data_IF_975548369028
#
_entry.id   IF_975548369028
#
_cell.length_a   1.000
_cell.length_b   1.000
_cell.length_c   1.000
_cell.angle_alpha   90.00
_cell.angle_beta   90.00
_cell.angle_gamma   90.00
#
_symmetry.space_group_name_H-M   'P 1'
#
loop_
_entity.id
_entity.type
_entity.pdbx_description
1 polymer ?
#
# COMPACT_ATOMS: atom_id res chain seq x y z
N UNK A 1 22.13 -6.30 -0.34
CA UNK A 1 21.61 -7.66 -0.71
C UNK A 1 20.28 -7.28 -0.99
N UNK A 2 19.85 -7.30 -2.78
CA UNK A 2 18.63 -7.40 -3.05
C UNK A 2 17.70 -8.96 -2.34
N UNK A 3 16.05 -8.51 -2.21
CA UNK A 3 14.91 -8.79 -1.24
C UNK A 3 14.06 -8.93 -1.72
N UNK A 4 13.80 -8.02 -3.21
CA UNK A 4 12.59 -7.41 -4.00
C UNK A 4 11.50 -8.91 -3.99
N UNK A 5 12.44 -10.04 -4.56
CA UNK A 5 11.17 -11.59 -4.74
C UNK A 5 10.93 -11.81 -3.33
N UNK A 6 11.46 -12.00 -2.11
CA UNK A 6 11.14 -11.94 -0.67
C UNK A 6 10.38 -10.95 -0.60
N UNK A 7 9.79 -9.89 -1.11
CA UNK A 7 9.01 -8.70 0.17
C UNK A 7 7.63 -9.06 -0.88
N UNK A 8 7.91 -8.90 -1.84
CA UNK A 8 6.85 -9.41 -2.98
C UNK A 8 6.06 -10.57 -3.08
N UNK A 9 6.68 -11.77 -2.25
CA UNK A 9 5.90 -12.70 -2.16
C UNK A 9 4.96 -13.19 -1.12
N UNK A 10 3.79 -13.81 -1.28
CA UNK A 10 2.43 -14.09 0.07
C UNK A 10 2.82 -13.98 1.07
N UNK A 11 3.47 -15.07 1.67
CA UNK A 11 4.37 -14.54 2.72
C UNK A 11 4.67 -13.34 3.41
N UNK A 12 4.97 -12.37 2.86
CA UNK A 12 4.84 -10.87 3.38
C UNK A 12 3.80 -10.43 3.04
N UNK A 13 2.55 -10.48 1.95
CA UNK A 13 1.54 -10.02 1.87
C UNK A 13 0.27 -10.20 3.11
N UNK A 14 0.95 -11.16 3.53
CA UNK A 14 -0.30 -12.09 4.75
C UNK A 14 0.00 -11.32 5.68
N UNK A 15 1.48 -10.89 6.39
CA UNK A 15 1.75 -10.79 7.59
C UNK A 15 1.41 -9.00 7.67
N UNK A 16 1.63 -8.57 6.87
CA UNK A 16 1.65 -6.91 6.39
C UNK A 16 0.35 -6.14 7.20
N UNK A 17 -0.69 -6.43 7.29
CA UNK A 17 -1.55 -6.31 7.99
C UNK A 17 -1.31 -6.28 9.53
N UNK A 18 -0.52 -7.59 9.92
CA UNK A 18 -0.34 -7.28 11.60
C UNK A 18 0.74 -6.01 12.48
N UNK A 19 1.68 -5.84 11.08
CA UNK A 19 3.14 -5.11 10.83
C UNK A 19 2.68 -3.65 11.19
N UNK A 20 1.98 -3.95 9.94
CA UNK A 20 1.18 -1.62 9.35
C UNK A 20 0.46 -0.98 10.54
N UNK A 21 0.10 -1.39 11.33
CA UNK A 21 -1.01 -0.74 11.96
C UNK A 21 -0.03 -0.32 13.33
N UNK A 22 1.12 -0.82 13.90
CA UNK A 22 2.08 -0.77 14.76
C UNK A 22 1.89 0.60 14.49
N UNK A 23 1.68 1.34 15.85
CA UNK A 23 2.18 3.30 16.27
C UNK A 23 3.34 3.07 16.23
N UNK A 24 4.37 2.61 16.85
CA UNK A 24 5.66 2.54 16.89
C UNK A 24 6.30 2.60 15.22
N UNK A 25 6.03 1.56 14.95
CA UNK A 25 6.64 1.07 13.75
C UNK A 25 6.41 2.42 12.93
N UNK A 26 4.74 2.78 12.67
CA UNK A 26 4.03 3.78 11.51
C UNK A 26 5.24 4.68 11.64
N UNK A 27 5.16 5.52 12.87
CA UNK A 27 5.89 6.70 13.67
C UNK A 27 7.38 7.05 13.07
N UNK A 28 8.18 5.71 13.05
CA UNK A 28 9.26 5.68 12.26
C UNK A 28 9.71 5.66 11.10
N UNK A 29 8.09 5.39 10.50
CA UNK A 29 8.57 5.37 9.18
C UNK A 29 7.91 6.69 8.31
N UNK A 30 6.91 6.73 8.95
CA UNK A 30 6.34 8.50 8.38
C UNK A 30 7.70 9.45 8.65
N UNK A 31 8.42 9.57 9.79
CA UNK A 31 9.41 10.34 9.60
C UNK A 31 10.53 9.87 8.36
N UNK A 32 11.00 8.36 8.15
CA UNK A 32 11.87 8.61 7.31
C UNK A 32 11.35 9.14 5.79
N UNK A 33 9.95 9.09 5.60
CA UNK A 33 9.14 9.55 4.46
C UNK A 33 9.48 10.28 4.22
N UNK A 34 8.91 11.93 5.12
CA UNK A 34 9.20 13.20 5.65
C UNK A 34 10.49 13.44 5.02
N UNK A 35 11.47 12.88 5.53
CA UNK A 35 12.62 13.45 5.49
C UNK A 35 13.13 13.24 3.95
N UNK A 36 12.76 11.94 3.32
CA UNK A 36 13.02 11.51 1.67
C UNK A 36 12.39 12.94 0.91
N UNK A 37 11.29 13.87 1.45
CA UNK A 37 10.63 14.38 0.81
C UNK A 37 10.98 15.97 0.87
N UNK A 38 12.02 16.23 1.89
CA UNK A 38 12.18 17.78 2.22
C UNK A 38 12.87 18.73 1.26
N UNK A 39 13.37 17.73 0.12
CA UNK A 39 13.92 18.70 -1.01
C UNK A 39 13.18 18.81 -2.03
N UNK A 40 12.06 17.74 -1.83
CA UNK A 40 11.01 18.26 -2.54
C UNK A 40 11.43 17.34 -4.26
N UNK A 41 10.67 17.27 -5.31
CA UNK A 41 10.78 16.36 -6.16
C UNK A 41 10.75 14.64 -6.91
N UNK A 42 10.10 14.49 -4.82
CA UNK A 42 9.53 13.22 -5.35
C UNK A 42 8.15 12.59 -5.74
N UNK A 43 7.69 11.46 -6.40
CA UNK A 43 6.66 11.06 -6.06
C UNK A 43 6.55 9.95 -5.18
N UNK A 44 5.99 9.98 -4.60
CA UNK A 44 5.56 8.64 -3.51
C UNK A 44 4.02 7.70 -3.57
N UNK A 45 3.89 6.97 -3.32
CA UNK A 45 2.61 5.78 -3.30
C UNK A 45 2.85 5.10 -1.82
N UNK A 46 1.68 5.12 -1.42
CA UNK A 46 1.39 4.45 -0.24
C UNK A 46 -0.25 5.11 -0.29
N UNK A 47 -0.72 4.20 1.14
CA UNK A 47 -1.90 4.55 1.23
C UNK A 47 -2.72 5.78 2.16
N UNK A 48 -1.52 6.52 2.83
CA UNK A 48 -1.93 7.62 3.59
C UNK A 48 -0.99 8.92 3.16
N UNK A 49 -0.42 8.67 2.45
CA UNK A 49 0.64 9.78 1.43
C UNK A 49 -0.22 11.31 1.90
N UNK A 50 -0.95 11.46 0.99
CA UNK A 50 -1.49 12.95 0.92
C UNK A 50 -2.74 13.40 2.17
N UNK A 51 -2.60 12.77 3.32
CA UNK A 51 -3.87 12.71 4.26
C UNK A 51 -2.93 12.91 5.77
N UNK A 52 -1.92 11.95 5.90
CA UNK A 52 -1.04 12.14 6.68
C UNK A 52 0.77 12.25 6.76
N UNK A 53 1.42 11.38 5.88
CA UNK A 53 2.74 11.85 5.58
C UNK A 53 2.93 13.41 4.54
N UNK A 54 2.29 13.91 4.13
CA UNK A 54 2.45 14.92 3.24
C UNK A 54 0.73 15.68 2.84
N UNK A 55 0.35 16.02 3.82
CA UNK A 55 -1.03 16.76 4.09
C UNK A 55 -1.06 18.03 3.20
N UNK A 56 0.98 18.26 3.19
CA UNK A 56 0.21 19.67 1.90
C UNK A 56 1.53 19.54 0.74
N UNK A 57 1.11 18.00 0.05
CA UNK A 57 1.74 18.09 -1.25
C UNK A 57 0.77 18.71 -1.88
N UNK A 58 1.80 19.10 -3.27
CA UNK A 58 1.38 20.25 -4.07
C UNK A 58 0.65 19.25 -4.89
N UNK A 59 0.82 18.31 -5.26
CA UNK A 59 -0.45 17.39 -6.29
C UNK A 59 -0.33 16.00 -5.13
N UNK A 60 -2.07 15.42 -5.01
CA UNK A 60 -2.41 14.43 -4.67
C UNK A 60 -3.41 13.57 -5.63
N UNK A 61 -2.94 12.47 -5.68
CA UNK A 61 -3.67 11.24 -6.70
C UNK A 61 -4.28 10.02 -5.54
N UNK A 62 -5.59 10.42 -5.94
CA UNK A 62 -6.43 8.85 -5.30
C UNK A 62 -6.73 8.04 -6.69
N UNK A 63 -6.37 6.71 -6.21
CA UNK A 63 -6.23 6.03 -7.54
C UNK A 63 -7.58 4.79 -7.29
N UNK A 64 -8.27 4.53 -7.96
CA UNK A 64 -9.54 3.55 -7.49
C UNK A 64 -9.59 2.39 -8.88
N UNK A 65 -9.64 1.21 -8.04
CA UNK A 65 -10.51 0.34 -9.36
C UNK A 65 -11.45 -0.85 -8.73
N UNK A 66 -12.06 -1.60 -9.31
CA UNK A 66 -12.59 -2.98 -9.05
C UNK A 66 -12.02 -3.85 -7.95
N UNK A 67 -12.16 -4.50 -7.15
CA UNK A 67 -11.12 -5.53 -6.91
C UNK A 67 -10.52 -6.61 -7.70
N UNK A 68 -11.68 -7.02 -8.76
CA UNK A 68 -11.64 -7.95 -9.71
C UNK A 68 -10.67 -7.68 -10.76
N UNK A 69 -10.17 -6.12 -10.81
CA UNK A 69 -9.34 -5.69 -11.58
C UNK A 69 -8.04 -5.66 -11.28
N UNK A 70 -8.09 -5.22 -9.60
CA UNK A 70 -6.54 -5.62 -9.30
C UNK A 70 -6.28 -6.83 -8.98
N UNK A 71 -7.22 -7.83 -8.64
CA UNK A 71 -7.06 -9.54 -8.31
C UNK A 71 -6.47 -9.84 -10.13
N UNK A 72 -6.46 -9.29 -10.86
CA UNK A 72 -6.34 -10.21 -12.21
C UNK A 72 -4.88 -9.40 -12.03
N UNK A 73 -4.67 -7.99 -12.45
CA UNK A 73 -3.48 -7.64 -12.98
C UNK A 73 -2.62 -8.38 -11.85
N UNK A 74 -2.63 -8.41 -10.79
CA UNK A 74 -2.13 -8.73 -9.73
C UNK A 74 -1.25 -10.63 -9.88
N UNK A 75 -2.79 -11.03 -10.08
CA UNK A 75 -2.34 -12.86 -10.57
C UNK A 75 -1.82 -12.86 -12.06
N UNK A 76 -1.79 -11.55 -13.40
CA UNK A 76 -0.92 -11.93 -14.19
C UNK A 76 0.66 -11.36 -13.60
N UNK A 77 0.71 -10.43 -13.02
CA UNK A 77 1.98 -10.24 -12.43
C UNK A 77 2.37 -11.39 -11.64
N UNK A 78 2.07 -12.34 -11.13
CA UNK A 78 2.55 -13.57 -9.90
C UNK A 78 2.80 -14.25 -11.24
N UNK A 79 1.29 -14.31 -12.55
CA UNK A 79 2.23 -15.64 -13.42
C UNK A 79 3.33 -16.21 -14.17
N UNK A 80 3.54 -14.26 -14.39
CA UNK A 80 4.85 -13.62 -15.10
C UNK A 80 6.02 -14.11 -14.98
N UNK A 81 5.71 -13.53 -13.01
CA UNK A 81 7.34 -14.30 -12.78
C UNK A 81 7.38 -15.64 -11.81
N UNK A 82 6.49 -16.87 -12.56
CA UNK A 82 6.61 -17.89 -12.63
C UNK A 82 6.13 -18.78 -10.97
N UNK A 83 5.43 -18.20 -10.10
CA UNK A 83 4.97 -18.35 -8.80
C UNK A 83 3.47 -18.46 -9.45
N UNK A 84 3.58 -19.73 -8.78
CA UNK A 84 1.57 -20.55 -8.38
C UNK A 84 1.18 -20.07 -7.48
N UNK A 85 0.27 -19.64 -8.01
CA UNK A 85 -1.27 -18.90 -7.55
C UNK A 85 -2.48 -18.99 -7.67
N UNK A 86 -3.41 -19.29 -7.01
CA UNK A 86 -4.79 -19.29 -7.09
C UNK A 86 -5.36 -17.92 -7.70
N UNK A 87 -6.46 -17.85 -8.09
CA UNK A 87 -6.98 -16.12 -8.61
C UNK A 87 -7.15 -15.98 -7.48
N UNK A 88 -8.70 -16.84 -6.92
CA UNK A 88 -9.40 -16.22 -5.49
C UNK A 88 -8.88 -16.11 -4.42
N UNK A 89 -7.53 -16.88 -4.40
CA UNK A 89 -6.52 -16.37 -2.82
C UNK A 89 -5.82 -14.98 -3.50
N UNK A 90 -5.42 -14.41 -4.80
CA UNK A 90 -5.80 -13.25 -4.67
C UNK A 90 -6.42 -12.11 -4.40
N UNK A 91 -7.40 -12.92 -5.04
CA UNK A 91 -9.03 -11.35 -4.78
C UNK A 91 -9.10 -11.41 -2.84
N UNK A 92 -9.38 -13.00 -2.47
CA UNK A 92 -9.46 -12.67 -0.89
C UNK A 92 -8.55 -11.96 -0.48
N UNK A 93 -7.14 -11.65 -0.71
CA UNK A 93 -5.91 -10.98 -0.06
C UNK A 93 -6.33 -9.68 -0.35
N UNK A 94 -6.49 -9.36 -1.18
CA UNK A 94 -6.67 -7.95 -1.85
C UNK A 94 -8.25 -7.31 -0.93
N UNK A 95 -9.67 -7.80 -0.78
CA UNK A 95 -10.30 -7.47 -0.55
C UNK A 95 -10.16 -7.43 1.45
N UNK A 96 -9.97 -8.58 1.46
CA UNK A 96 -9.28 -8.11 3.14
C UNK A 96 -8.44 -7.27 3.64
N UNK A 97 -7.43 -6.69 2.44
CA UNK A 97 -6.24 -5.67 2.75
C UNK A 97 -7.27 -4.62 2.48
N UNK A 98 -8.24 -4.53 1.66
CA UNK A 98 -9.05 -2.86 1.53
C UNK A 98 -9.92 -2.80 2.76
N UNK A 99 -10.42 -3.87 3.18
CA UNK A 99 -11.31 -3.84 4.37
C UNK A 99 -10.52 -3.47 5.85
N UNK A 100 -9.04 -4.26 5.99
CA UNK A 100 -8.05 -3.85 6.82
C UNK A 100 -7.62 -1.82 6.94
N UNK A 101 -7.40 -2.24 5.96
CA UNK A 101 -6.70 -0.55 5.26
C UNK A 101 -7.73 0.84 6.06
N UNK A 102 -9.24 0.42 4.99
CA UNK A 102 -10.17 1.04 5.31
C UNK A 102 -10.86 1.23 6.55
N UNK A 103 -10.67 0.16 7.83
CA UNK A 103 -11.65 0.43 8.57
C UNK A 103 -10.68 0.14 9.82
N UNK A 104 -9.35 0.59 9.72
CA UNK A 104 -8.04 1.07 10.89
C UNK A 104 -8.51 1.76 11.52
N UNK A 105 -8.62 1.97 12.82
CA UNK A 105 -8.33 3.33 13.89
C UNK A 105 -7.21 4.33 13.29
N UNK A 106 -6.41 3.87 13.09
CA UNK A 106 -5.15 4.87 12.78
C UNK A 106 -4.81 5.14 11.83
N UNK A 107 -5.09 5.68 10.65
CA UNK A 107 -4.78 6.38 9.87
C UNK A 107 -4.93 5.64 8.45
N UNK A 108 -6.61 5.43 8.29
CA UNK A 108 -7.46 4.94 7.48
C UNK A 108 -7.18 5.52 5.83
N UNK A 109 -7.27 4.34 4.84
CA UNK A 109 -6.94 4.86 3.60
C UNK A 109 -8.31 5.40 3.27
N UNK A 110 -8.52 6.87 3.31
CA UNK A 110 -9.63 8.03 3.11
C UNK A 110 -8.65 9.26 1.75
N UNK A 111 -9.58 9.35 0.90
CA UNK A 111 -9.45 10.23 0.01
C UNK A 111 -8.82 11.79 0.31
N UNK A 112 -7.70 12.45 0.12
CA UNK A 112 -7.47 13.57 0.87
C UNK A 112 -8.68 14.49 0.47
N UNK A 113 -9.22 15.83 1.36
CA UNK A 113 -10.28 16.51 0.21
C UNK A 113 -9.94 17.01 -1.12
N UNK A 114 -8.16 17.51 -1.08
CA UNK A 114 -7.88 17.85 -2.14
C UNK A 114 -7.06 16.76 -3.25
N UNK A 115 -6.99 15.73 -3.36
CA UNK A 115 -6.89 14.38 -4.50
C UNK A 115 -7.74 14.58 -5.19
N UNK A 116 -7.10 14.48 -6.65
CA UNK A 116 -8.29 14.59 -7.59
C UNK A 116 -8.19 12.17 -7.58
#
# INVERSE_FOLDING_TARGET
RNVEKEIRGMDVSRHVTLVSPVPEVRAKLVKLQQALGEEKGVVMDGRDIGTVVFPQAAVKLYMTARPEVRARRRYDELKSKGVEVDYASVLDNIERRDEDDTKRAADPLIKAPTAV
#
